data_IF_285296083480
#
_entry.id   IF_285296083480
#
_cell.length_a   1.000
_cell.length_b   1.000
_cell.length_c   1.000
_cell.angle_alpha   90.00
_cell.angle_beta   90.00
_cell.angle_gamma   90.00
#
_symmetry.space_group_name_H-M   'P 1'
#
loop_
_entity.id
_entity.type
_entity.pdbx_description
1 polymer ?
#
# COMPACT_ATOMS: atom_id res chain seq x y z
N UNK A 1 -23.65 -2.98 -15.21
CA UNK A 1 -22.17 -3.55 -15.65
C UNK A 1 -21.13 -2.56 -15.68
N UNK A 2 -20.47 -2.50 -14.43
CA UNK A 2 -19.34 -1.34 -14.72
C UNK A 2 -18.10 -1.82 -15.28
N UNK A 3 -17.87 -1.83 -16.21
CA UNK A 3 -16.37 -1.49 -17.21
C UNK A 3 -15.63 -2.85 -16.59
N UNK A 4 -15.09 -3.32 -17.49
CA UNK A 4 -13.83 -4.03 -17.75
C UNK A 4 -12.81 -3.12 -17.66
N UNK A 5 -12.08 -3.46 -16.58
CA UNK A 5 -10.01 -3.18 -16.73
C UNK A 5 -9.67 -1.41 -16.37
N UNK A 6 -10.42 -1.59 -14.74
CA UNK A 6 -9.41 -0.58 -13.99
C UNK A 6 -8.73 -1.27 -12.99
N UNK A 7 -8.06 -2.41 -13.47
CA UNK A 7 -7.02 -2.96 -12.81
C UNK A 7 -6.27 -2.02 -12.42
N UNK A 8 -6.60 -1.22 -11.11
CA UNK A 8 -5.78 -0.45 -10.50
C UNK A 8 -4.41 -0.88 -10.04
N UNK A 9 -3.28 -0.05 -10.71
CA UNK A 9 -2.09 -0.29 -10.65
C UNK A 9 -1.87 -0.02 -9.25
N UNK A 10 -1.59 -0.69 -7.81
CA UNK A 10 -1.43 -0.61 -6.30
C UNK A 10 0.13 -0.16 -6.41
N UNK A 11 -0.10 1.06 -5.85
CA UNK A 11 1.12 1.99 -6.08
C UNK A 11 2.03 1.13 -4.36
N UNK A 12 3.20 1.06 -4.38
CA UNK A 12 4.00 1.31 -3.49
C UNK A 12 4.25 2.78 -2.99
N UNK A 13 3.73 2.58 -1.21
CA UNK A 13 4.62 4.02 -0.42
C UNK A 13 5.06 3.51 0.86
N UNK A 14 6.05 4.38 1.11
CA UNK A 14 6.92 4.28 2.04
C UNK A 14 6.39 4.86 2.88
N UNK A 15 5.71 4.37 3.91
CA UNK A 15 5.20 5.71 5.40
C UNK A 15 5.95 4.94 6.72
N UNK A 16 5.92 5.55 7.53
CA UNK A 16 6.37 5.09 9.44
C UNK A 16 5.05 3.90 9.70
N UNK A 17 5.54 3.58 10.13
CA UNK A 17 4.21 2.47 10.89
C UNK A 17 4.14 3.50 12.52
N UNK A 18 3.14 2.81 12.93
CA UNK A 18 2.86 3.36 14.44
C UNK A 18 4.12 3.17 15.37
N UNK A 19 5.32 2.54 15.12
CA UNK A 19 6.09 2.58 15.66
C UNK A 19 6.97 3.36 15.33
N UNK A 20 7.05 4.58 14.18
CA UNK A 20 8.05 5.08 13.56
C UNK A 20 8.72 4.43 12.96
N UNK A 21 8.46 3.48 12.63
CA UNK A 21 9.79 2.62 11.74
C UNK A 21 9.53 2.63 10.16
N UNK A 22 10.28 3.17 9.52
CA UNK A 22 9.71 3.19 8.11
C UNK A 22 9.39 1.81 7.32
N UNK A 23 7.94 1.79 6.80
CA UNK A 23 7.33 0.01 6.29
C UNK A 23 7.02 0.51 4.75
N UNK A 24 6.74 -0.19 3.81
CA UNK A 24 6.26 -0.13 2.75
C UNK A 24 4.75 -0.92 2.93
N UNK A 25 3.78 0.43 2.72
CA UNK A 25 2.47 0.67 2.80
C UNK A 25 2.10 -0.11 0.88
N UNK A 26 1.12 -0.58 0.60
CA UNK A 26 0.56 -1.12 -0.53
C UNK A 26 -0.51 0.27 -0.77
N UNK A 27 -0.75 1.08 -1.52
CA UNK A 27 -1.91 1.77 -2.02
C UNK A 27 -2.58 1.48 -2.24
N UNK A 28 -4.45 1.93 -1.96
CA UNK A 28 -5.88 1.99 -2.74
C UNK A 28 -4.94 2.16 -4.44
N UNK A 29 -6.00 1.57 -5.35
CA UNK A 29 -6.09 1.90 -6.75
C UNK A 29 -6.04 3.59 -6.37
N UNK A 30 -7.01 4.22 -6.09
CA UNK A 30 -6.89 5.67 -5.62
C UNK A 30 -6.14 6.54 -5.41
N UNK A 31 -5.23 5.53 -5.14
CA UNK A 31 -3.67 6.24 -4.65
C UNK A 31 -4.12 7.73 -3.30
N UNK A 32 -5.27 7.33 -2.43
CA UNK A 32 -5.86 8.56 -2.13
C UNK A 32 -5.75 7.71 -0.16
N UNK A 33 -5.44 6.29 -0.17
CA UNK A 33 -5.37 5.46 1.17
C UNK A 33 -4.38 4.36 0.88
N UNK A 34 -3.69 4.06 1.92
CA UNK A 34 -3.20 2.23 1.48
C UNK A 34 -4.39 1.32 2.04
N UNK A 35 -3.67 -0.02 1.88
CA UNK A 35 -4.70 -1.21 2.16
C UNK A 35 -5.04 -1.21 3.02
N UNK A 36 -4.09 -1.47 4.50
CA UNK A 36 -4.15 -1.44 5.66
C UNK A 36 -5.30 0.05 6.31
N UNK A 37 -5.67 0.96 5.64
CA UNK A 37 -6.90 1.86 6.07
C UNK A 37 -5.71 3.47 6.48
N UNK A 38 -4.30 3.11 6.52
CA UNK A 38 -3.70 4.43 6.74
C UNK A 38 -3.65 5.30 5.75
N UNK A 39 -3.98 6.72 5.87
CA UNK A 39 -4.18 7.65 5.36
C UNK A 39 -2.78 7.79 4.69
N UNK A 40 -2.46 8.41 3.31
CA UNK A 40 -1.12 8.40 2.69
C UNK A 40 -0.89 10.13 3.19
N UNK A 41 -0.04 10.14 3.91
CA UNK A 41 1.02 11.43 4.91
C UNK A 41 2.30 11.52 3.75
N UNK A 42 3.20 12.47 4.27
CA UNK A 42 4.08 12.73 3.52
C UNK A 42 5.25 11.45 3.78
N UNK A 43 5.32 11.38 2.69
CA UNK A 43 6.56 10.11 2.35
C UNK A 43 7.83 10.07 3.30
N UNK A 44 8.32 9.08 4.08
CA UNK A 44 9.12 9.21 5.27
C UNK A 44 10.61 9.28 4.41
N UNK A 45 11.13 10.34 4.94
CA UNK A 45 12.73 10.56 4.19
C UNK A 45 13.66 9.28 4.08
N UNK A 46 13.43 8.22 5.16
CA UNK A 46 14.31 7.14 5.23
C UNK A 46 13.70 6.04 4.18
N UNK A 47 13.00 6.18 3.16
CA UNK A 47 12.63 4.78 2.01
C UNK A 47 13.81 3.79 1.68
N UNK A 48 14.71 4.58 1.27
CA UNK A 48 15.77 3.90 0.97
C UNK A 48 16.39 3.38 1.93
N UNK A 49 15.82 2.97 3.31
CA UNK A 49 16.15 1.70 4.43
C UNK A 49 16.08 0.97 5.13
N UNK A 50 14.71 0.75 4.67
CA UNK A 50 13.86 -0.59 4.59
C UNK A 50 13.27 -1.28 3.87
N UNK A 51 13.29 -2.91 4.19
CA UNK A 51 12.36 -3.68 3.58
C UNK A 51 11.43 -4.50 3.75
N UNK A 52 10.88 -3.80 4.77
CA UNK A 52 9.53 -4.10 5.48
C UNK A 52 8.29 -3.79 5.42
N UNK A 53 7.51 -4.85 4.85
CA UNK A 53 6.25 -4.51 4.28
C UNK A 53 5.08 -4.83 5.50
N UNK A 54 4.35 -3.75 5.08
CA UNK A 54 2.95 -3.48 6.22
C UNK A 54 1.87 -5.05 5.64
N UNK A 55 2.08 -6.08 6.35
CA UNK A 55 1.36 -7.69 6.89
C UNK A 55 0.05 -7.42 5.98
N UNK A 56 -0.44 -6.03 6.44
CA UNK A 56 -1.92 -6.33 6.48
C UNK A 56 -1.89 -6.00 4.91
N UNK A 57 -1.57 -4.28 4.52
CA UNK A 57 -1.53 -4.52 2.94
C UNK A 57 -1.10 -5.28 1.94
N UNK A 58 0.49 -6.35 2.68
CA UNK A 58 0.39 -7.71 1.60
C UNK A 58 -0.58 -8.41 1.42
N UNK A 59 -0.86 -8.72 2.74
CA UNK A 59 -2.08 -9.98 2.35
C UNK A 59 -3.67 -9.44 1.83
N UNK A 60 -3.86 -8.23 2.13
CA UNK A 60 -5.15 -7.64 1.23
C UNK A 60 -4.74 -7.53 -0.29
N UNK A 61 -3.28 -7.30 -0.68
CA UNK A 61 -2.78 -7.32 -2.35
C UNK A 61 -2.94 -8.79 -2.48
N UNK A 62 -2.57 -9.34 -2.19
CA UNK A 62 -2.64 -11.01 -1.92
C UNK A 62 -4.07 -11.58 -2.54
N UNK A 63 -5.06 -10.85 -1.75
CA UNK A 63 -5.68 -11.75 -2.06
C UNK A 63 -6.68 -10.66 -3.09
N UNK A 64 -6.38 -9.78 -3.58
CA UNK A 64 -6.33 -9.28 -4.66
C UNK A 64 -5.71 -9.61 -6.36
N UNK A 65 -4.05 -10.10 -5.96
CA UNK A 65 -3.98 -10.59 -7.27
C UNK A 65 -4.67 -12.45 -6.82
N UNK A 66 -4.78 -12.87 -6.20
CA UNK A 66 -5.22 -13.97 -6.59
C UNK A 66 -6.71 -14.31 -6.77
N UNK A 67 -7.62 -12.81 -6.66
CA UNK A 67 -8.63 -12.78 -7.58
C UNK A 67 -8.68 -12.73 -8.59
N UNK A 68 -7.35 -13.12 -9.05
CA UNK A 68 -7.76 -12.56 -10.94
C UNK A 68 -7.11 -14.05 -11.43
#
# INVERSE_FOLDING_TARGET
MPTRRELGMHEMWCGADTSGEPVWHVLTPDKTSTLCGVEKEEESPRRDTTDRHCFSCMQSFQAVVASR
#
